data_IF_973503333777
#
_entry.id   IF_973503333777
#
_cell.length_a   1.000
_cell.length_b   1.000
_cell.length_c   1.000
_cell.angle_alpha   90.00
_cell.angle_beta   90.00
_cell.angle_gamma   90.00
#
_symmetry.space_group_name_H-M   'P 1'
#
loop_
_entity.id
_entity.type
_entity.pdbx_description
1 polymer ?
#
# COMPACT_ATOMS: atom_id res chain seq x y z
N UNK A 1 -23.69 26.33 -16.68
CA UNK A 1 -22.97 27.51 -16.42
C UNK A 1 -22.27 26.57 -16.01
N UNK A 2 -21.10 26.61 -17.06
CA UNK A 2 -19.79 25.97 -16.33
C UNK A 2 -18.84 27.33 -16.03
N UNK A 3 -18.91 27.37 -14.59
CA UNK A 3 -17.73 28.26 -13.52
C UNK A 3 -16.25 28.07 -13.96
N UNK A 4 -16.22 29.38 -14.44
CA UNK A 4 -14.28 29.41 -14.55
C UNK A 4 -13.57 29.42 -13.61
N UNK A 5 -13.10 28.35 -13.60
CA UNK A 5 -11.91 27.54 -12.48
C UNK A 5 -10.90 28.79 -12.74
N UNK A 6 -10.77 29.85 -11.76
CA UNK A 6 -9.57 30.51 -11.63
C UNK A 6 -8.11 29.73 -12.20
N UNK A 7 -7.65 30.71 -12.68
CA UNK A 7 -6.27 30.07 -13.71
C UNK A 7 -5.61 29.79 -12.05
N UNK A 8 -4.79 28.57 -12.26
CA UNK A 8 -3.90 28.06 -10.85
C UNK A 8 -2.52 28.90 -11.14
N UNK A 9 -2.45 29.24 -9.72
CA UNK A 9 -0.87 30.21 -9.83
C UNK A 9 0.40 29.69 -10.63
N UNK A 10 0.84 30.47 -11.41
CA UNK A 10 2.21 30.17 -11.79
C UNK A 10 3.30 29.45 -11.29
N UNK A 11 3.28 29.05 -10.35
CA UNK A 11 3.76 28.58 -9.27
C UNK A 11 3.52 26.90 -9.05
N UNK A 12 2.55 26.22 -9.94
CA UNK A 12 2.06 25.13 -9.65
C UNK A 12 3.14 23.77 -10.42
N UNK A 13 3.56 22.80 -9.69
CA UNK A 13 4.32 21.85 -10.74
C UNK A 13 3.63 21.04 -11.35
N UNK A 14 4.10 20.06 -12.40
CA UNK A 14 3.34 19.56 -13.48
C UNK A 14 1.83 19.06 -13.18
N UNK A 15 0.98 19.18 -13.56
CA UNK A 15 -0.77 18.35 -13.54
C UNK A 15 -0.73 17.82 -14.34
N UNK A 16 -0.97 16.41 -13.76
CA UNK A 16 -1.82 15.04 -14.32
C UNK A 16 -2.55 14.75 -15.07
N UNK A 17 -2.87 14.84 -15.71
CA UNK A 17 -4.55 14.77 -16.27
C UNK A 17 -4.86 13.20 -16.80
N UNK A 18 -5.42 12.54 -16.65
CA UNK A 18 -5.69 11.27 -17.37
C UNK A 18 -7.23 11.39 -17.85
N UNK A 19 -6.79 11.11 -19.62
CA UNK A 19 -7.68 11.48 -20.50
C UNK A 19 -8.26 9.89 -20.98
N UNK A 20 -9.20 9.30 -21.25
CA UNK A 20 -10.32 8.22 -21.38
C UNK A 20 -10.70 8.55 -23.03
N UNK A 21 -10.29 7.78 -23.92
CA UNK A 21 -10.64 7.72 -25.49
C UNK A 21 -10.64 6.59 -25.79
N UNK A 22 -11.44 6.78 -27.05
CA UNK A 22 -11.46 5.07 -28.08
C UNK A 22 -11.05 5.72 -28.84
N UNK A 23 -10.36 4.08 -29.34
CA UNK A 23 -8.90 4.05 -30.05
C UNK A 23 -8.94 4.71 -31.36
N UNK A 24 -9.89 5.34 -31.63
CA UNK A 24 -9.63 5.88 -32.99
C UNK A 24 -9.80 7.47 -32.80
N UNK A 25 -9.83 7.98 -31.89
CA UNK A 25 -9.68 9.47 -31.71
C UNK A 25 -8.07 9.67 -31.26
N UNK A 26 -7.40 8.54 -30.18
CA UNK A 26 -6.30 8.67 -29.45
C UNK A 26 -5.31 9.48 -30.65
N UNK A 27 -5.00 9.37 -32.06
CA UNK A 27 -3.93 9.98 -32.22
C UNK A 27 -4.30 11.73 -32.45
N UNK A 28 -5.71 11.96 -32.59
CA UNK A 28 -5.99 13.04 -32.54
C UNK A 28 -5.59 13.88 -31.43
N UNK A 29 -5.96 13.25 -30.33
CA UNK A 29 -5.97 13.89 -29.01
C UNK A 29 -4.23 13.83 -28.61
N UNK A 30 -3.70 13.07 -29.02
CA UNK A 30 -2.25 12.71 -28.99
C UNK A 30 -1.72 14.03 -29.45
N UNK A 31 -1.57 13.93 -30.44
CA UNK A 31 -1.37 15.11 -32.14
C UNK A 31 -1.66 16.55 -31.32
N UNK A 32 -2.33 16.85 -30.95
CA UNK A 32 -3.69 18.29 -30.61
C UNK A 32 -2.86 18.66 -28.66
N UNK A 33 -2.45 17.37 -27.65
CA UNK A 33 -2.16 17.62 -27.15
C UNK A 33 -0.58 18.49 -26.89
N UNK A 34 0.49 17.56 -27.91
CA UNK A 34 1.81 17.88 -28.15
C UNK A 34 1.64 19.48 -28.40
N UNK A 35 0.43 19.39 -29.92
CA UNK A 35 1.06 21.03 -30.20
C UNK A 35 0.87 22.22 -29.22
N UNK A 36 0.33 21.68 -27.98
CA UNK A 36 -0.01 22.21 -26.67
C UNK A 36 1.12 22.53 -25.67
N UNK A 37 2.27 21.72 -25.83
CA UNK A 37 3.11 21.47 -25.31
C UNK A 37 3.28 20.66 -23.96
N UNK A 38 2.38 19.60 -24.37
CA UNK A 38 2.01 18.82 -23.29
C UNK A 38 2.87 17.43 -23.63
N UNK A 39 3.68 16.79 -22.14
CA UNK A 39 4.09 15.91 -22.52
C UNK A 39 3.08 14.45 -22.37
N UNK A 40 3.03 13.20 -23.00
CA UNK A 40 2.39 12.43 -22.90
C UNK A 40 2.98 10.99 -22.60
N UNK A 41 2.46 10.52 -21.40
CA UNK A 41 3.08 9.35 -20.85
C UNK A 41 2.44 8.59 -20.74
N UNK A 42 2.26 7.19 -21.83
CA UNK A 42 1.42 6.17 -22.17
C UNK A 42 1.94 5.43 -20.56
N UNK A 43 0.90 5.63 -19.79
CA UNK A 43 1.05 4.70 -18.51
C UNK A 43 0.89 3.24 -19.30
N UNK A 44 0.69 2.21 -18.46
CA UNK A 44 1.24 0.86 -18.70
C UNK A 44 -0.82 0.96 -18.66
N UNK A 45 -1.42 0.22 -19.45
CA UNK A 45 -2.60 -0.33 -19.52
C UNK A 45 -2.49 -0.72 -17.88
N UNK A 46 -3.83 0.20 -17.31
CA UNK A 46 -4.70 -0.32 -16.06
C UNK A 46 -4.38 -1.88 -16.27
N UNK A 47 -4.62 -2.71 -15.38
CA UNK A 47 -5.01 -4.08 -15.47
C UNK A 47 -6.46 -4.15 -15.43
N UNK A 48 -7.21 -5.36 -16.05
CA UNK A 48 -8.70 -5.12 -16.25
C UNK A 48 -9.33 -5.35 -14.88
N UNK A 49 -10.48 -5.21 -14.77
CA UNK A 49 -11.38 -5.09 -13.53
C UNK A 49 -10.77 -6.20 -12.76
N UNK A 50 -10.98 -6.30 -11.89
CA UNK A 50 -10.62 -7.70 -10.30
C UNK A 50 -11.76 -8.97 -10.68
N UNK A 51 -12.89 -8.46 -11.32
CA UNK A 51 -14.07 -9.55 -11.71
C UNK A 51 -13.25 -10.57 -12.36
N UNK A 52 -12.49 -10.87 -13.32
CA UNK A 52 -11.95 -12.06 -14.43
C UNK A 52 -10.20 -12.61 -13.76
N UNK A 53 -9.95 -12.09 -12.99
CA UNK A 53 -8.92 -12.63 -11.92
C UNK A 53 -8.96 -13.63 -11.40
N UNK A 54 -8.36 -14.42 -11.48
CA UNK A 54 -7.95 -15.74 -10.39
C UNK A 54 -7.07 -14.95 -9.51
N UNK A 55 -7.86 -15.21 -8.14
CA UNK A 55 -7.40 -14.21 -6.77
C UNK A 55 -5.66 -14.55 -6.30
N UNK A 56 -4.89 -13.49 -6.36
CA UNK A 56 -3.69 -13.94 -5.98
C UNK A 56 -3.65 -14.06 -4.79
N UNK A 57 -2.51 -15.03 -4.40
CA UNK A 57 -2.36 -15.37 -3.04
C UNK A 57 -1.71 -14.04 -2.54
N UNK A 58 -1.37 -13.89 -1.17
CA UNK A 58 -0.60 -12.79 -0.78
C UNK A 58 0.51 -13.12 -0.87
N UNK A 59 1.30 -14.63 -1.30
CA UNK A 59 2.63 -14.37 -1.16
C UNK A 59 2.69 -14.21 -2.87
N UNK A 60 1.79 -14.09 -3.80
CA UNK A 60 1.98 -14.03 -4.90
C UNK A 60 2.53 -12.73 -5.02
N UNK A 61 1.08 -11.62 -4.40
CA UNK A 61 1.16 -10.69 -4.89
C UNK A 61 2.35 -9.49 -3.79
N UNK A 62 2.71 -10.35 -2.58
CA UNK A 62 3.77 -10.00 -1.63
C UNK A 62 4.90 -11.17 -1.56
N UNK A 63 5.51 -11.08 -2.69
CA UNK A 63 6.73 -11.99 -2.03
C UNK A 63 7.92 -12.01 -0.98
N UNK A 64 7.59 -12.64 0.00
CA UNK A 64 8.51 -12.82 0.81
C UNK A 64 7.57 -12.27 1.97
N UNK A 65 6.16 -11.86 1.87
CA UNK A 65 5.59 -11.60 2.82
C UNK A 65 5.96 -12.45 4.23
N UNK A 66 5.98 -11.96 5.09
CA UNK A 66 5.39 -12.99 6.96
C UNK A 66 4.69 -12.20 7.81
N UNK A 67 4.29 -13.08 8.49
CA UNK A 67 3.65 -12.61 9.83
C UNK A 67 4.15 -11.33 10.42
N UNK A 68 5.57 -11.09 10.48
CA UNK A 68 6.19 -9.75 10.72
C UNK A 68 5.74 -8.69 10.53
N UNK A 69 5.44 -8.72 8.73
CA UNK A 69 4.93 -7.34 8.35
C UNK A 69 3.73 -7.00 8.94
N UNK A 70 2.84 -7.98 9.21
CA UNK A 70 1.40 -8.13 10.07
C UNK A 70 1.57 -7.29 11.47
N UNK A 71 2.40 -7.64 12.10
CA UNK A 71 3.21 -7.30 13.55
C UNK A 71 3.67 -6.18 13.27
N UNK A 72 4.71 -5.57 12.48
CA UNK A 72 5.20 -3.91 12.05
C UNK A 72 3.67 -3.07 11.98
N UNK A 73 2.73 -3.84 10.67
CA UNK A 73 1.94 -3.05 10.74
C UNK A 73 0.86 -2.33 11.60
N UNK A 74 0.27 -3.47 12.34
CA UNK A 74 -0.33 -3.32 13.87
C UNK A 74 0.14 -2.46 14.86
N UNK A 75 1.49 -2.97 14.95
CA UNK A 75 2.34 -1.69 15.52
C UNK A 75 2.15 -0.64 15.32
N UNK A 76 2.34 -0.25 14.00
CA UNK A 76 2.66 1.57 13.29
C UNK A 76 0.90 1.83 13.70
N UNK A 77 -0.35 1.33 12.90
CA UNK A 77 -1.69 1.29 13.29
C UNK A 77 -2.10 1.72 14.23
N UNK A 78 -1.59 1.10 15.83
CA UNK A 78 -1.81 1.61 16.87
C UNK A 78 -0.97 3.01 17.71
N UNK A 79 -0.07 3.36 16.38
CA UNK A 79 1.33 4.44 17.10
C UNK A 79 2.12 3.85 18.63
N UNK A 80 2.63 3.04 18.58
CA UNK A 80 3.62 1.78 19.50
C UNK A 80 4.78 1.51 19.09
N UNK A 81 5.62 2.11 19.76
CA UNK A 81 6.97 1.54 19.38
C UNK A 81 7.31 0.11 19.60
N UNK A 82 8.07 -0.22 18.98
CA UNK A 82 8.72 -1.65 19.59
C UNK A 82 9.26 -2.11 21.30
N UNK A 83 9.32 -0.80 21.65
CA UNK A 83 10.03 -0.59 23.34
C UNK A 83 8.97 -0.46 24.18
N UNK A 84 7.57 0.38 23.74
CA UNK A 84 6.63 0.50 24.39
C UNK A 84 5.87 -0.85 24.04
N UNK A 85 5.16 -1.68 22.92
CA UNK A 85 5.22 -3.40 23.04
C UNK A 85 5.71 -4.66 23.78
N UNK A 86 6.87 -4.08 23.69
CA UNK A 86 7.79 -4.50 25.03
C UNK A 86 7.47 -4.42 26.11
N UNK A 87 7.49 -3.45 26.84
CA UNK A 87 6.66 -3.15 27.85
C UNK A 87 5.52 -3.67 28.12
N UNK A 88 4.40 -3.20 27.10
CA UNK A 88 3.05 -3.90 27.24
C UNK A 88 2.57 -4.84 26.82
N UNK A 89 3.23 -5.55 26.35
CA UNK A 89 2.93 -7.72 26.03
C UNK A 89 4.06 -8.03 26.81
N UNK A 90 5.21 -7.17 28.01
CA UNK A 90 6.12 -8.20 28.44
C UNK A 90 7.27 -9.05 27.58
N UNK A 91 7.41 -8.62 26.77
CA UNK A 91 8.55 -9.61 25.42
C UNK A 91 9.82 -8.51 25.46
N UNK A 92 10.64 -8.70 25.25
CA UNK A 92 11.91 -8.18 24.94
C UNK A 92 11.90 -7.19 23.74
N UNK A 93 12.59 -5.95 23.39
CA UNK A 93 12.62 -5.57 22.49
C UNK A 93 12.99 -6.24 21.32
N UNK A 94 14.15 -6.83 21.31
CA UNK A 94 15.28 -7.79 20.62
C UNK A 94 14.41 -9.27 20.09
N UNK A 95 13.16 -9.17 20.55
CA UNK A 95 12.29 -10.59 20.30
C UNK A 95 11.33 -10.12 19.51
N UNK A 96 10.46 -8.60 19.87
CA UNK A 96 9.50 -8.02 18.79
C UNK A 96 10.41 -7.64 17.43
N UNK A 97 11.68 -7.45 17.67
CA UNK A 97 12.60 -7.05 16.37
C UNK A 97 13.20 -8.33 15.75
N UNK A 98 13.32 -9.32 15.94
CA UNK A 98 13.54 -10.47 15.15
C UNK A 98 12.16 -11.20 14.81
N UNK A 99 10.82 -11.01 15.49
CA UNK A 99 10.04 -11.63 15.44
C UNK A 99 9.16 -10.65 13.37
N UNK A 100 9.35 -8.97 13.79
CA UNK A 100 8.93 -8.19 12.65
C UNK A 100 9.78 -8.66 11.08
N UNK A 101 11.01 -8.90 11.47
CA UNK A 101 11.80 -9.19 10.63
C UNK A 101 12.35 -10.83 10.23
N UNK A 102 11.14 -11.48 10.87
CA UNK A 102 10.96 -13.18 9.83
C UNK A 102 12.02 -13.86 10.83
N UNK A 103 12.67 -13.24 11.46
CA UNK A 103 14.16 -13.99 12.34
C UNK A 103 13.30 -15.05 13.35
N UNK A 104 12.44 -15.01 13.47
CA UNK A 104 11.74 -15.71 14.61
C UNK A 104 10.43 -15.76 14.54
N UNK A 105 9.57 -17.18 14.36
CA UNK A 105 8.78 -17.10 14.07
C UNK A 105 7.80 -16.71 15.40
N UNK A 106 6.38 -16.41 15.31
CA UNK A 106 5.52 -16.43 16.50
C UNK A 106 4.80 -17.15 16.38
N UNK A 107 4.61 -17.73 17.34
CA UNK A 107 4.39 -19.06 17.73
C UNK A 107 2.84 -18.55 18.41
N UNK A 108 1.36 -19.34 18.61
CA UNK A 108 0.13 -19.31 18.90
C UNK A 108 -0.21 -18.39 20.34
N UNK A 109 0.75 -18.32 21.02
CA UNK A 109 0.69 -18.07 22.62
C UNK A 109 1.12 -16.38 22.15
N UNK A 110 2.10 -16.44 21.93
CA UNK A 110 3.03 -15.08 21.44
C UNK A 110 1.90 -14.11 20.68
N UNK A 111 1.49 -14.70 19.70
CA UNK A 111 0.35 -14.26 18.56
C UNK A 111 -0.82 -13.96 19.43
N UNK A 112 -1.22 -14.51 20.03
CA UNK A 112 -2.51 -14.21 21.15
C UNK A 112 -2.02 -12.98 22.12
N UNK A 113 -1.14 -12.82 22.82
CA UNK A 113 -0.52 -11.90 23.73
C UNK A 113 -0.52 -10.91 22.87
N UNK A 114 0.92 -10.65 21.71
CA UNK A 114 0.63 -9.22 21.31
C UNK A 114 -0.69 -8.43 20.33
N UNK A 115 -1.42 -9.74 20.08
CA UNK A 115 -3.02 -9.54 19.01
C UNK A 115 -3.55 -8.29 20.17
N UNK A 116 -3.70 -8.68 21.73
CA UNK A 116 -4.45 -8.48 22.69
C UNK A 116 -3.97 -6.73 23.07
N UNK A 117 -2.91 -6.75 22.56
CA UNK A 117 -1.99 -5.45 23.06
C UNK A 117 -2.18 -4.28 22.17
N UNK A 118 -2.75 -5.02 20.62
CA UNK A 118 -2.64 -4.34 19.29
C UNK A 118 -3.43 -4.51 18.92
N UNK A 119 -5.32 -4.62 19.50
CA UNK A 119 -6.12 -4.57 19.23
C UNK A 119 -6.32 -5.42 17.97
N UNK A 120 -5.46 -6.36 17.72
CA UNK A 120 -5.79 -7.15 16.52
C UNK A 120 -6.25 -8.43 16.31
N UNK A 121 -6.46 -9.15 15.21
CA UNK A 121 -6.71 -10.92 15.44
C UNK A 121 -5.25 -11.78 15.61
N UNK A 122 -5.49 -12.10 15.90
CA UNK A 122 -4.04 -12.90 16.47
C UNK A 122 -3.54 -14.20 15.52
N UNK A 123 -4.35 -14.30 14.43
CA UNK A 123 -4.45 -15.84 13.26
C UNK A 123 -3.30 -14.79 12.16
N UNK A 124 -3.52 -13.44 11.89
CA UNK A 124 -3.00 -12.36 11.14
C UNK A 124 -1.34 -12.27 11.65
N UNK A 125 -1.01 -12.76 13.34
CA UNK A 125 0.26 -12.76 13.88
C UNK A 125 0.84 -14.48 14.09
N UNK A 126 -0.12 -15.45 12.95
CA UNK A 126 0.80 -16.25 13.26
C UNK A 126 1.88 -16.98 12.29
N UNK A 127 2.97 -17.37 12.61
CA UNK A 127 3.27 -17.94 11.26
C UNK A 127 3.45 -19.39 11.50
N UNK A 128 2.95 -20.28 10.36
CA UNK A 128 2.37 -21.13 10.14
C UNK A 128 4.14 -21.68 10.07
#
# INVERSE_FOLDING_TARGET
>A
MLERTKTPPTDAGPIFLGVVCQQAILEKVKATLEEHGCTIREEKPVPPPLEDRDWLTIEEAFPGFHAGHSLRGARYREDVSQRQLSKLAGVSVQNISNMEHGRRPIGKEMAKKLAKVLNTDWRLLLTE
#
